data_IF_795380075205
#
_entry.id   IF_795380075205
#
_cell.length_a   1.000
_cell.length_b   1.000
_cell.length_c   1.000
_cell.angle_alpha   90.00
_cell.angle_beta   90.00
_cell.angle_gamma   90.00
#
_symmetry.space_group_name_H-M   'P 1'
#
loop_
_entity.id
_entity.type
_entity.pdbx_description
1 polymer ?
#
# COMPACT_ATOMS: atom_id res chain seq x y z
N UNK A 1 31.67 13.89 -8.08
CA UNK A 1 31.48 15.31 -8.64
C UNK A 1 30.08 15.93 -9.15
N UNK A 2 29.14 14.88 -9.51
CA UNK A 2 28.24 14.86 -9.94
C UNK A 2 26.95 15.39 -8.37
N UNK A 3 26.92 14.82 -7.94
CA UNK A 3 26.26 15.03 -6.41
C UNK A 3 26.49 16.58 -5.63
N UNK A 4 27.80 17.48 -6.13
CA UNK A 4 28.10 18.79 -5.21
C UNK A 4 27.84 19.78 -6.61
N UNK A 5 26.73 19.25 -7.26
CA UNK A 5 26.06 19.96 -8.24
C UNK A 5 24.85 20.62 -8.03
N UNK A 6 24.06 19.91 -7.06
CA UNK A 6 22.77 20.33 -6.58
C UNK A 6 22.35 21.15 -5.16
N UNK A 7 21.93 22.30 -5.40
CA UNK A 7 21.51 23.30 -4.46
C UNK A 7 20.13 23.34 -4.04
N UNK A 8 19.72 22.08 -4.49
CA UNK A 8 18.63 21.41 -3.34
C UNK A 8 17.71 20.06 -4.14
N UNK A 9 17.68 19.91 -2.86
CA UNK A 9 16.71 18.42 -3.05
C UNK A 9 15.38 18.53 -2.47
N UNK A 10 14.60 17.23 -2.97
CA UNK A 10 12.89 17.32 -2.43
C UNK A 10 12.83 16.00 -2.36
N UNK A 11 12.63 15.21 -1.21
CA UNK A 11 12.50 13.68 -1.05
C UNK A 11 10.67 13.68 -1.03
N UNK A 12 9.74 13.17 -2.41
CA UNK A 12 8.70 12.78 -1.86
C UNK A 12 8.92 11.29 -0.78
N UNK A 13 7.59 11.15 -0.03
CA UNK A 13 7.56 10.09 0.70
C UNK A 13 8.80 9.75 1.67
N UNK A 14 8.95 11.12 2.63
CA UNK A 14 10.27 11.42 3.02
C UNK A 14 10.13 10.58 3.96
N UNK A 15 9.22 9.67 4.77
CA UNK A 15 9.24 8.74 5.19
C UNK A 15 10.11 7.16 5.29
N UNK A 16 10.48 7.05 3.90
CA UNK A 16 11.18 5.99 3.60
C UNK A 16 12.51 6.13 3.53
N UNK A 17 12.90 7.51 3.69
CA UNK A 17 14.68 7.91 4.13
C UNK A 17 15.22 7.34 4.96
N UNK A 18 14.55 6.88 5.86
CA UNK A 18 15.13 5.88 6.67
C UNK A 18 15.99 4.36 6.47
N UNK A 19 15.81 4.36 4.90
CA UNK A 19 16.30 3.22 4.31
C UNK A 19 17.91 3.54 3.74
N UNK A 20 18.72 2.29 4.17
CA UNK A 20 20.19 2.59 4.15
C UNK A 20 20.38 2.97 2.81
N UNK A 21 20.08 3.20 1.62
CA UNK A 21 20.20 3.52 0.31
C UNK A 21 19.93 4.90 -0.14
N UNK A 22 19.17 5.06 0.74
CA UNK A 22 18.56 6.83 0.44
C UNK A 22 19.11 7.42 1.25
N UNK A 23 19.44 6.98 3.04
CA UNK A 23 20.28 8.06 3.80
C UNK A 23 21.69 7.34 3.28
N UNK A 24 22.08 7.02 2.40
CA UNK A 24 23.61 6.82 2.15
C UNK A 24 23.26 7.89 0.55
N UNK A 25 22.56 8.24 -0.16
CA UNK A 25 22.66 9.23 -1.00
C UNK A 25 22.46 10.05 -0.38
N UNK A 26 21.58 10.67 0.64
CA UNK A 26 21.52 12.07 1.29
C UNK A 26 22.38 12.36 1.46
N UNK A 27 23.40 11.31 2.47
CA UNK A 27 25.08 12.22 3.24
C UNK A 27 26.10 12.04 2.34
N UNK A 28 25.71 11.86 0.48
CA UNK A 28 26.42 12.17 -0.43
C UNK A 28 26.07 13.50 -0.92
N UNK A 29 25.17 14.31 -0.72
CA UNK A 29 24.71 15.73 -1.08
C UNK A 29 24.62 16.66 0.04
N UNK A 30 26.65 16.76 0.16
CA UNK A 30 26.55 17.32 1.80
C UNK A 30 26.57 18.84 1.21
N UNK A 31 26.93 19.60 0.10
CA UNK A 31 26.79 20.46 -0.54
C UNK A 31 25.30 21.07 -0.17
N UNK A 32 24.15 20.49 -0.51
CA UNK A 32 22.98 21.02 -0.94
C UNK A 32 22.38 21.67 -0.24
N UNK A 33 22.11 22.84 -0.39
CA UNK A 33 21.98 23.80 0.55
C UNK A 33 20.21 23.71 1.40
N UNK A 34 19.48 23.61 0.15
CA UNK A 34 17.94 23.00 0.90
C UNK A 34 17.76 22.12 0.48
N UNK A 35 17.15 21.08 1.84
CA UNK A 35 16.38 20.10 1.45
C UNK A 35 15.09 19.94 2.23
N UNK A 36 14.21 19.31 1.28
CA UNK A 36 12.91 19.25 1.57
C UNK A 36 12.46 18.23 1.45
N UNK A 37 11.69 17.35 2.49
CA UNK A 37 10.78 16.26 2.45
C UNK A 37 9.67 16.21 2.93
N UNK A 38 8.97 15.97 1.84
CA UNK A 38 7.45 15.56 2.18
C UNK A 38 6.92 14.46 2.39
N UNK A 39 5.68 13.83 2.91
CA UNK A 39 5.08 12.93 3.33
C UNK A 39 3.76 13.18 4.19
N UNK A 40 2.54 12.20 3.28
CA UNK A 40 1.45 12.19 4.22
C UNK A 40 1.57 10.96 5.71
N UNK A 41 2.48 10.57 5.68
CA UNK A 41 2.36 9.57 6.97
C UNK A 41 4.00 9.55 7.58
N UNK A 42 3.67 10.11 8.84
CA UNK A 42 5.02 9.74 9.49
C UNK A 42 5.01 8.76 10.25
N UNK A 43 5.81 7.71 10.74
CA UNK A 43 5.23 6.81 11.53
C UNK A 43 5.75 7.20 12.87
N UNK A 44 5.13 7.02 13.83
CA UNK A 44 5.53 7.31 15.68
C UNK A 44 6.90 6.76 16.26
N UNK A 45 7.69 6.45 15.53
CA UNK A 45 8.92 6.13 16.28
C UNK A 45 9.90 6.94 16.47
N UNK A 46 10.00 7.32 17.41
CA UNK A 46 11.39 8.27 17.94
C UNK A 46 12.55 8.24 16.77
N UNK A 47 12.79 7.33 16.66
CA UNK A 47 14.56 6.64 16.33
C UNK A 47 14.13 7.49 14.91
N UNK A 48 13.00 7.00 13.91
CA UNK A 48 12.84 6.86 12.93
C UNK A 48 12.59 9.28 12.48
N UNK A 49 11.90 9.59 13.19
CA UNK A 49 11.72 10.80 13.96
C UNK A 49 13.08 11.39 13.39
N UNK A 50 14.14 11.17 14.49
CA UNK A 50 14.95 11.86 14.51
C UNK A 50 16.13 11.68 13.31
N UNK A 51 16.34 10.86 12.25
CA UNK A 51 17.18 10.31 11.32
C UNK A 51 16.45 11.38 10.15
N UNK A 52 15.17 11.34 10.00
CA UNK A 52 14.84 12.63 8.79
C UNK A 52 14.80 13.72 10.00
N UNK A 53 14.56 14.19 10.68
CA UNK A 53 15.13 15.82 11.08
C UNK A 53 16.58 15.60 10.93
N UNK A 54 17.05 15.01 11.37
CA UNK A 54 19.07 14.94 10.41
C UNK A 54 19.05 15.04 9.02
N UNK A 55 17.91 14.73 8.17
CA UNK A 55 18.31 14.82 6.64
C UNK A 55 17.68 15.65 6.49
N UNK A 56 16.32 16.28 6.95
CA UNK A 56 15.81 17.23 5.99
C UNK A 56 15.15 18.27 7.24
N UNK A 57 15.66 18.39 8.21
CA UNK A 57 15.03 19.72 9.45
C UNK A 57 14.39 18.97 9.99
N UNK A 58 13.59 20.23 10.87
CA UNK A 58 12.50 19.95 11.84
C UNK A 58 11.45 19.76 11.13
N UNK A 59 10.02 18.56 11.49
CA UNK A 59 9.19 18.40 11.18
C UNK A 59 8.02 18.91 11.14
N UNK A 60 7.43 19.81 10.33
CA UNK A 60 6.65 20.88 10.15
C UNK A 60 4.99 19.87 9.71
N UNK A 61 4.31 19.88 10.59
CA UNK A 61 2.59 19.73 10.36
C UNK A 61 1.87 20.50 9.63
N UNK A 62 1.57 20.65 8.38
CA UNK A 62 1.03 21.90 7.34
C UNK A 62 -0.59 21.42 7.88
N UNK A 63 -1.28 20.26 7.78
CA UNK A 63 -2.55 20.04 7.64
C UNK A 63 -2.96 18.76 8.65
N UNK A 64 -3.96 18.97 9.34
CA UNK A 64 -4.40 17.42 9.78
C UNK A 64 -5.65 16.73 8.97
N UNK A 65 -5.67 15.71 9.00
CA UNK A 65 -6.55 14.69 7.80
C UNK A 65 -7.73 15.09 8.56
N UNK A 66 -8.26 15.40 9.86
CA UNK A 66 -9.23 15.45 9.62
C UNK A 66 -9.71 16.75 9.71
N UNK A 67 -8.79 17.92 9.48
CA UNK A 67 -9.03 19.32 8.79
C UNK A 67 -9.04 19.23 7.98
N UNK A 68 -8.47 18.02 7.06
CA UNK A 68 -8.94 18.41 5.35
C UNK A 68 -10.28 17.49 4.74
N UNK A 69 -10.88 16.52 5.67
CA UNK A 69 -12.09 15.80 5.59
C UNK A 69 -13.15 17.29 6.04
N UNK A 70 -13.23 18.02 6.84
CA UNK A 70 -13.85 19.53 7.37
C UNK A 70 -13.81 20.25 6.28
N UNK A 71 -12.82 20.29 5.49
CA UNK A 71 -12.59 21.45 4.26
C UNK A 71 -13.44 20.52 3.02
N UNK A 72 -13.77 19.54 3.21
CA UNK A 72 -14.76 18.71 1.73
C UNK A 72 -13.26 17.92 0.90
N UNK A 73 -11.74 18.47 1.02
CA UNK A 73 -11.02 18.23 0.08
C UNK A 73 -10.72 16.59 0.33
N UNK A 74 -10.95 15.79 1.16
CA UNK A 74 -11.14 14.80 1.31
C UNK A 74 -12.23 13.86 1.41
N UNK A 75 -12.64 12.78 1.31
CA UNK A 75 -13.62 11.84 1.00
C UNK A 75 -13.54 11.29 2.41
N UNK A 76 -14.83 11.09 3.02
CA UNK A 76 -15.15 10.35 4.55
C UNK A 76 -14.40 9.07 4.12
N UNK A 77 -14.05 8.41 5.30
CA UNK A 77 -13.42 6.91 5.09
C UNK A 77 -13.98 6.52 6.31
N UNK A 78 -14.56 4.86 6.06
CA UNK A 78 -14.95 4.18 6.80
C UNK A 78 -14.78 2.90 6.61
N UNK A 79 -13.90 2.77 7.88
CA UNK A 79 -12.95 1.74 7.82
C UNK A 79 -13.82 0.31 8.80
N UNK A 80 -14.34 -0.89 7.51
CA UNK A 80 -14.84 -2.43 8.21
C UNK A 80 -14.11 -3.43 8.47
N UNK A 81 -13.83 -3.71 9.69
CA UNK A 81 -12.71 -5.02 10.14
C UNK A 81 -13.75 -6.09 9.77
N UNK A 82 -13.52 -6.84 8.63
CA UNK A 82 -14.12 -8.21 9.06
C UNK A 82 -13.03 -9.35 9.00
N UNK A 83 -13.33 -9.79 10.86
CA UNK A 83 -12.72 -10.69 11.24
C UNK A 83 -13.37 -12.13 10.83
N UNK A 84 -12.62 -13.26 9.67
CA UNK A 84 -12.68 -14.19 9.45
C UNK A 84 -12.17 -15.44 10.46
N UNK A 85 -12.93 -16.14 11.29
CA UNK A 85 -12.40 -16.53 11.92
C UNK A 85 -12.55 -18.25 11.40
N UNK A 86 -11.15 -18.36 11.76
CA UNK A 86 -10.64 -20.18 11.57
C UNK A 86 -11.09 -21.43 12.48
N UNK A 87 -11.67 -22.51 11.70
CA UNK A 87 -11.96 -23.87 13.05
C UNK A 87 -10.98 -23.95 13.84
N UNK A 88 -11.42 -24.79 15.14
CA UNK A 88 -10.21 -24.97 15.87
C UNK A 88 -8.71 -25.61 15.56
N UNK A 89 -9.56 -26.94 14.08
CA UNK A 89 -8.68 -27.72 13.59
C UNK A 89 -7.30 -26.91 12.52
N UNK A 90 -8.30 -26.12 11.83
CA UNK A 90 -6.85 -25.37 10.96
C UNK A 90 -6.21 -24.47 11.93
N UNK A 91 -6.41 -23.73 13.32
CA UNK A 91 -6.05 -22.80 14.03
C UNK A 91 -4.52 -24.03 14.70
N UNK A 92 -5.36 -25.25 14.92
CA UNK A 92 -4.08 -26.04 15.81
C UNK A 92 -2.93 -26.73 14.60
N UNK A 93 -3.49 -26.69 13.15
CA UNK A 93 -2.68 -26.84 12.07
C UNK A 93 -1.67 -25.68 11.99
N UNK A 94 -1.89 -24.66 12.21
CA UNK A 94 -1.36 -23.31 11.62
C UNK A 94 -0.21 -23.31 12.79
N UNK A 95 -0.54 -23.74 14.44
CA UNK A 95 0.01 -23.21 15.15
C UNK A 95 1.95 -22.98 15.17
N UNK A 96 2.17 -24.17 14.25
CA UNK A 96 3.54 -24.53 14.66
C UNK A 96 4.11 -24.34 13.01
N UNK A 97 3.30 -23.64 12.60
CA UNK A 97 3.47 -23.26 10.86
C UNK A 97 4.56 -21.88 10.62
N UNK A 98 5.81 -21.50 10.00
CA UNK A 98 6.29 -20.69 9.37
C UNK A 98 5.15 -19.94 9.51
N UNK A 99 5.79 -18.69 8.89
CA UNK A 99 5.08 -17.50 8.39
C UNK A 99 4.51 -17.47 6.98
N UNK A 100 5.69 -18.68 5.92
CA UNK A 100 5.56 -18.54 4.99
C UNK A 100 4.39 -19.83 4.34
N UNK A 101 4.51 -20.80 5.53
CA UNK A 101 3.57 -22.21 4.97
C UNK A 101 1.97 -21.61 5.60
N UNK A 102 1.94 -20.73 6.68
CA UNK A 102 0.92 -20.08 6.87
C UNK A 102 0.21 -18.81 5.85
N UNK A 103 0.97 -18.28 5.65
CA UNK A 103 0.38 -17.44 3.96
C UNK A 103 -0.29 -17.89 2.56
N UNK A 104 0.82 -19.01 2.39
CA UNK A 104 0.53 -20.10 1.42
C UNK A 104 -1.13 -20.65 1.76
N UNK A 105 -1.59 -20.93 2.64
CA UNK A 105 -2.95 -22.22 3.60
C UNK A 105 -3.72 -20.58 3.65
N UNK A 106 -3.32 -19.39 3.85
CA UNK A 106 -4.76 -18.03 3.99
C UNK A 106 -4.86 -17.80 2.26
N UNK A 107 -3.75 -17.84 1.64
CA UNK A 107 -4.32 -17.14 0.47
C UNK A 107 -4.45 -18.63 -0.78
N UNK A 108 -4.47 -20.06 -0.58
CA UNK A 108 -5.14 -20.99 -1.37
C UNK A 108 -6.57 -21.32 -0.23
N UNK A 109 -6.51 -20.98 0.85
CA UNK A 109 -8.05 -21.12 1.69
C UNK A 109 -9.58 -20.72 0.65
N UNK A 110 -10.21 -21.84 -0.05
CA UNK A 110 -11.16 -21.72 -1.00
C UNK A 110 -12.43 -21.19 0.02
N UNK A 111 -12.47 -21.26 1.14
CA UNK A 111 -13.85 -20.82 1.72
C UNK A 111 -13.60 -18.92 1.87
N UNK A 112 -12.38 -18.38 2.34
CA UNK A 112 -11.76 -17.25 2.68
C UNK A 112 -12.01 -16.61 1.10
N UNK A 113 -11.53 -17.38 -0.24
CA UNK A 113 -11.37 -16.80 -1.27
C UNK A 113 -12.94 -16.71 -1.59
N UNK A 114 -13.58 -17.78 -1.66
CA UNK A 114 -14.97 -17.84 -1.68
C UNK A 114 -16.01 -16.32 -1.07
N UNK A 115 -15.61 -15.93 0.18
CA UNK A 115 -16.05 -14.57 1.20
C UNK A 115 -15.58 -13.44 0.41
N UNK A 116 -14.40 -13.26 -0.19
CA UNK A 116 -14.01 -12.10 -0.82
C UNK A 116 -14.56 -12.09 -2.04
N UNK A 117 -14.21 -13.06 -2.94
CA UNK A 117 -15.19 -12.82 -4.07
C UNK A 117 -16.41 -12.68 -3.94
N UNK A 118 -17.37 -12.96 -2.73
CA UNK A 118 -18.80 -12.91 -2.45
C UNK A 118 -18.82 -11.46 -2.26
N UNK A 119 -17.99 -10.93 -1.37
CA UNK A 119 -17.99 -9.53 -1.13
C UNK A 119 -17.82 -8.52 -2.37
N UNK A 120 -16.76 -8.63 -2.81
CA UNK A 120 -16.72 -8.08 -4.03
C UNK A 120 -17.45 -7.61 -5.06
N UNK A 121 -18.43 -9.03 -5.49
CA UNK A 121 -19.61 -8.43 -6.42
C UNK A 121 -20.78 -8.27 -5.49
N UNK A 122 -20.94 -8.14 -4.56
CA UNK A 122 -21.64 -7.50 -3.81
C UNK A 122 -21.92 -6.27 -3.42
N UNK A 123 -20.99 -5.75 -3.39
CA UNK A 123 -20.53 -4.24 -3.02
C UNK A 123 -21.14 -3.12 -4.33
N UNK A 124 -21.96 -2.09 -4.11
CA UNK A 124 -22.12 -1.21 -5.15
C UNK A 124 -20.74 -0.24 -5.55
N UNK A 125 -20.56 0.35 -6.68
CA UNK A 125 -19.61 1.08 -6.82
C UNK A 125 -18.33 0.65 -7.06
N UNK A 126 -17.47 0.80 -7.57
CA UNK A 126 -16.40 0.68 -7.78
C UNK A 126 -15.69 0.23 -6.36
N UNK A 127 -15.19 -0.91 -6.95
CA UNK A 127 -14.40 -2.15 -5.99
C UNK A 127 -12.45 -2.37 -6.17
N UNK A 128 -12.34 -1.93 -5.44
CA UNK A 128 -10.71 -2.13 -5.52
C UNK A 128 -10.53 -3.24 -4.43
N UNK A 129 -10.01 -4.41 -5.34
CA UNK A 129 -9.59 -5.60 -4.14
C UNK A 129 -7.39 -5.70 -4.77
N UNK A 130 -6.77 -5.57 -3.31
CA UNK A 130 -5.74 -5.46 -3.11
C UNK A 130 -5.05 -7.06 -2.81
N UNK A 131 -4.13 -7.26 -3.89
CA UNK A 131 -3.57 -8.70 -3.30
C UNK A 131 -2.11 -8.62 -3.47
N UNK A 132 -1.46 -9.02 -2.38
CA UNK A 132 0.63 -9.33 -2.49
C UNK A 132 0.66 -10.37 -3.53
N UNK A 133 -0.03 -11.96 -3.52
CA UNK A 133 0.78 -12.60 -4.53
C UNK A 133 0.07 -12.82 -5.67
N UNK A 134 0.98 -12.36 -7.03
CA UNK A 134 0.17 -12.23 -8.13
C UNK A 134 -0.20 -13.19 -8.53
N UNK A 135 0.75 -14.42 -8.77
CA UNK A 135 0.15 -15.90 -9.63
C UNK A 135 -0.76 -16.83 -8.21
N UNK A 136 -0.32 -16.71 -7.51
CA UNK A 136 -0.96 -17.24 -5.74
C UNK A 136 -1.99 -17.49 -5.39
N UNK A 137 -2.72 -15.84 -5.71
CA UNK A 137 -3.66 -15.45 -4.70
C UNK A 137 -4.48 -14.53 -5.81
N UNK A 138 -3.81 -13.30 -6.49
CA UNK A 138 -4.89 -12.48 -7.29
C UNK A 138 -5.12 -12.85 -8.56
N UNK A 139 -4.36 -13.97 -9.22
CA UNK A 139 -5.01 -14.49 -10.71
C UNK A 139 -6.14 -15.32 -10.42
N UNK A 140 -6.50 -16.58 -9.17
CA UNK A 140 -7.56 -16.87 -8.59
C UNK A 140 -8.79 -16.09 -8.38
N UNK A 141 -8.25 -15.12 -7.81
CA UNK A 141 -9.20 -13.92 -7.08
C UNK A 141 -9.72 -13.40 -8.55
N UNK A 142 -8.72 -12.96 -9.28
CA UNK A 142 -9.57 -12.20 -10.42
C UNK A 142 -10.47 -13.24 -11.59
N UNK A 143 -9.87 -14.75 -11.67
CA UNK A 143 -10.58 -15.45 -12.56
C UNK A 143 -12.60 -15.73 -11.93
N UNK A 144 -12.09 -15.77 -10.45
CA UNK A 144 -13.15 -16.10 -9.45
C UNK A 144 -14.62 -15.33 -9.73
N UNK A 145 -13.80 -13.98 -8.98
CA UNK A 145 -14.28 -12.83 -9.40
C UNK A 145 -15.22 -12.45 -10.89
N UNK A 146 -14.67 -12.63 -11.80
CA UNK A 146 -14.66 -12.07 -12.93
C UNK A 146 -16.11 -13.28 -13.88
N UNK A 147 -16.03 -14.45 -13.57
CA UNK A 147 -16.75 -15.54 -13.58
C UNK A 147 -18.06 -15.26 -13.10
N UNK A 148 -18.16 -14.45 -11.60
CA UNK A 148 -19.55 -14.32 -11.07
C UNK A 148 -19.96 -12.72 -11.44
N UNK A 149 -18.93 -12.01 -11.43
CA UNK A 149 -19.34 -10.49 -11.92
C UNK A 149 -20.55 -10.41 -13.35
N UNK A 150 -21.38 -10.70 -13.15
CA UNK A 150 -22.41 -10.47 -14.69
C UNK A 150 -22.62 -9.11 -15.02
N UNK A 151 -22.51 -8.42 -14.09
CA UNK A 151 -23.39 -6.99 -14.79
C UNK A 151 -21.75 -5.54 -13.85
N UNK A 152 -20.66 -6.50 -14.07
CA UNK A 152 -19.61 -5.21 -13.64
C UNK A 152 -18.38 -5.92 -14.96
N UNK A 153 -17.72 -4.64 -14.99
CA UNK A 153 -16.21 -4.89 -15.55
C UNK A 153 -15.54 -5.28 -14.56
N UNK A 154 -14.25 -6.09 -14.74
CA UNK A 154 -13.07 -6.50 -13.80
C UNK A 154 -11.93 -6.44 -14.32
N UNK A 155 -10.89 -5.82 -13.71
CA UNK A 155 -10.28 -5.61 -14.36
C UNK A 155 -8.82 -6.31 -13.40
N UNK A 156 -7.67 -6.84 -14.24
CA UNK A 156 -6.52 -7.46 -13.20
C UNK A 156 -5.19 -6.92 -13.71
N UNK A 157 -4.75 -5.96 -12.53
CA UNK A 157 -3.49 -4.60 -12.41
C UNK A 157 -2.40 -5.56 -11.47
N UNK A 158 -1.31 -5.64 -12.39
CA UNK A 158 0.09 -5.89 -11.24
C UNK A 158 1.11 -5.49 -12.04
N UNK A 159 2.28 -5.82 -11.30
CA UNK A 159 3.54 -5.06 -11.70
C UNK A 159 4.16 -5.24 -13.57
N UNK A 160 3.45 -6.44 -14.21
CA UNK A 160 3.51 -7.05 -15.64
C UNK A 160 2.60 -6.08 -16.65
N UNK A 161 1.71 -5.59 -15.82
CA UNK A 161 0.59 -4.79 -17.03
C UNK A 161 1.42 -3.17 -17.52
N UNK A 162 1.41 -3.25 -18.48
CA UNK A 162 2.34 -1.95 -19.42
C UNK A 162 1.25 -0.64 -18.72
N UNK A 163 2.38 0.53 -18.46
CA UNK A 163 1.60 1.59 -18.29
C UNK A 163 0.15 2.63 -18.73
N UNK A 164 0.39 2.15 -20.13
CA UNK A 164 -0.88 2.86 -20.80
C UNK A 164 -2.21 1.91 -20.72
N UNK A 165 -1.79 0.51 -20.70
CA UNK A 165 -2.75 -0.36 -20.29
C UNK A 165 -3.67 -0.26 -18.67
N UNK A 166 -2.82 0.36 -17.81
CA UNK A 166 -3.08 1.09 -16.66
C UNK A 166 -3.89 2.67 -16.46
N UNK A 167 -2.92 2.82 -17.16
CA UNK A 167 -4.12 4.13 -17.88
C UNK A 167 -5.43 4.21 -18.07
N UNK A 168 -5.16 3.42 -19.33
CA UNK A 168 -7.06 3.09 -19.80
C UNK A 168 -7.75 2.49 -18.81
N UNK A 169 -7.11 1.23 -17.88
CA UNK A 169 -8.49 0.95 -16.81
C UNK A 169 -8.94 2.05 -15.88
N UNK A 170 -7.68 3.11 -15.58
CA UNK A 170 -7.80 3.76 -14.50
C UNK A 170 -8.93 4.92 -15.19
N UNK A 171 -8.82 5.25 -16.43
CA UNK A 171 -10.15 6.23 -17.08
C UNK A 171 -11.42 5.36 -16.97
N UNK A 172 -11.61 4.42 -17.09
CA UNK A 172 -12.86 3.60 -16.79
C UNK A 172 -13.35 3.47 -15.62
N UNK A 173 -12.50 3.57 -14.46
CA UNK A 173 -12.78 3.02 -12.97
C UNK A 173 -13.30 4.51 -12.48
#
# INVERSE_FOLDING_TARGET
KWFGDFGMIIGDEAHLFKSVSLTKLMTKLEKTKYRVGLTGTLDGSKTHKLVLEGLFGAVNKVVSTSELIEREQLAELKIMCLILQHDQTARHFLKDKTYQEEMDYLVSNEKRNKYIRNLATSLNGNTLCLFQYVEKHGKNLYETIRERATDKQVFYVYGGVDAEQREKIREIT
#
